data_IF_008621372292
#
_entry.id   IF_008621372292
#
_cell.length_a   1.000
_cell.length_b   1.000
_cell.length_c   1.000
_cell.angle_alpha   90.00
_cell.angle_beta   90.00
_cell.angle_gamma   90.00
#
_symmetry.space_group_name_H-M   'P 1'
#
loop_
_entity.id
_entity.type
_entity.pdbx_description
1 polymer ?
#
# COMPACT_ATOMS: atom_id res chain seq x y z
N UNK A 1 2.99 3.60 0.25
CA UNK A 1 1.83 3.52 1.63
C UNK A 1 2.56 2.04 2.15
N UNK A 2 3.12 2.00 3.69
CA UNK A 2 3.25 0.62 3.97
C UNK A 2 2.84 0.75 5.91
N UNK A 3 1.18 0.69 5.77
CA UNK A 3 0.96 0.51 7.73
C UNK A 3 1.56 -1.02 7.84
N UNK A 4 2.67 -0.52 8.98
CA UNK A 4 3.26 -1.64 9.50
C UNK A 4 2.54 -2.06 10.98
N UNK A 5 2.16 -2.53 11.32
CA UNK A 5 2.09 -3.70 12.43
C UNK A 5 2.39 -4.85 13.33
N UNK A 6 3.25 -4.59 14.37
CA UNK A 6 4.39 -6.05 14.96
C UNK A 6 4.60 -6.67 13.84
N UNK A 7 5.27 -5.65 12.69
CA UNK A 7 6.34 -6.37 11.73
C UNK A 7 7.72 -5.96 11.87
N UNK A 8 8.33 -6.07 13.07
CA UNK A 8 9.46 -5.75 13.55
C UNK A 8 10.30 -6.99 12.79
N UNK A 9 10.20 -8.28 12.40
CA UNK A 9 10.75 -9.22 11.78
C UNK A 9 10.79 -8.57 10.29
N UNK A 10 10.21 -8.05 9.51
CA UNK A 10 9.96 -7.98 8.08
C UNK A 10 10.53 -6.44 7.54
N UNK A 11 9.82 -5.41 7.83
CA UNK A 11 9.66 -4.10 7.91
C UNK A 11 11.29 -3.68 6.87
N UNK A 12 11.70 -4.17 7.84
CA UNK A 12 13.62 -3.57 7.46
C UNK A 12 13.70 -4.39 5.85
N UNK A 13 13.62 -5.37 6.06
CA UNK A 13 13.71 -6.92 4.77
C UNK A 13 13.13 -6.07 3.47
N UNK A 14 11.75 -5.94 3.76
CA UNK A 14 10.89 -5.45 3.14
C UNK A 14 11.00 -4.14 2.60
N UNK A 15 11.43 -2.94 3.15
CA UNK A 15 12.05 -1.48 2.22
C UNK A 15 13.47 -1.44 2.15
N UNK A 16 14.26 -2.67 2.25
CA UNK A 16 15.37 -2.99 1.92
C UNK A 16 15.86 -3.61 0.09
N UNK A 17 14.73 -4.39 0.69
CA UNK A 17 14.33 -5.34 -1.10
C UNK A 17 13.75 -4.43 -1.81
N UNK A 18 12.63 -3.46 -1.13
CA UNK A 18 11.82 -2.13 -2.18
C UNK A 18 12.60 -1.78 -2.97
N UNK A 19 13.64 -1.21 -2.27
CA UNK A 19 14.90 0.08 -3.14
C UNK A 19 15.96 -0.47 -3.86
N UNK A 20 16.67 -1.78 -3.64
CA UNK A 20 17.24 -2.65 -4.24
C UNK A 20 16.45 -2.95 -5.10
N UNK A 21 15.24 -3.42 -5.34
CA UNK A 21 14.40 -4.02 -6.35
C UNK A 21 13.95 -2.90 -7.69
N UNK A 22 13.07 -1.95 -6.89
CA UNK A 22 12.52 -0.93 -8.01
C UNK A 22 13.22 -0.42 -9.03
N UNK A 23 13.14 -0.69 -10.41
CA UNK A 23 13.89 0.15 -11.55
C UNK A 23 13.11 1.42 -11.79
N UNK A 24 12.81 2.18 -10.95
CA UNK A 24 12.27 3.34 -10.96
C UNK A 24 12.89 4.43 -9.81
N UNK A 25 13.30 6.26 -10.03
CA UNK A 25 13.51 6.34 -9.53
C UNK A 25 13.29 7.50 -8.48
N UNK A 26 12.27 7.66 -8.87
CA UNK A 26 11.21 9.18 -8.69
C UNK A 26 10.28 8.26 -7.75
N UNK A 27 10.00 7.82 -6.13
CA UNK A 27 9.73 7.66 -5.83
C UNK A 27 9.95 7.29 -4.49
N UNK A 28 8.96 7.63 -3.15
CA UNK A 28 9.19 7.59 -1.93
C UNK A 28 8.70 6.72 -1.27
N UNK A 29 8.93 6.06 -0.03
CA UNK A 29 8.02 4.82 0.52
C UNK A 29 8.08 5.44 1.69
N UNK A 30 6.16 5.58 2.37
CA UNK A 30 5.83 5.79 3.27
C UNK A 30 5.55 4.94 4.54
N UNK A 31 6.09 4.87 5.49
CA UNK A 31 6.26 3.67 6.54
C UNK A 31 4.92 3.85 7.68
N UNK A 32 3.65 3.52 8.01
CA UNK A 32 3.07 3.99 9.02
C UNK A 32 3.10 2.88 10.10
N UNK A 33 3.57 3.27 11.24
CA UNK A 33 4.00 2.64 12.73
C UNK A 33 3.01 3.42 13.63
N UNK A 34 2.66 2.27 14.83
CA UNK A 34 1.96 2.84 15.92
C UNK A 34 2.33 3.18 17.12
N UNK A 35 1.59 3.57 18.06
CA UNK A 35 2.60 4.76 18.91
C UNK A 35 3.31 3.08 19.97
N UNK A 36 1.88 2.31 20.13
CA UNK A 36 1.83 1.23 21.04
C UNK A 36 2.88 0.43 20.31
N UNK A 37 3.57 -0.07 19.16
CA UNK A 37 4.33 -0.51 18.57
C UNK A 37 5.92 -0.27 18.67
N UNK A 38 6.57 0.18 19.96
CA UNK A 38 7.76 0.45 19.52
C UNK A 38 8.75 -0.21 19.00
N UNK A 39 8.85 -1.53 18.51
CA UNK A 39 9.44 -2.28 18.00
C UNK A 39 9.80 -2.04 16.60
N UNK A 40 8.36 -1.98 16.19
CA UNK A 40 8.85 -2.13 14.37
C UNK A 40 9.25 -0.41 14.10
N UNK A 41 9.00 0.22 15.18
CA UNK A 41 9.36 1.77 15.11
C UNK A 41 10.33 2.33 15.42
N UNK A 42 11.37 1.21 15.82
CA UNK A 42 12.63 1.02 16.31
C UNK A 42 13.44 0.39 14.57
N UNK A 43 12.95 -0.33 14.11
CA UNK A 43 13.56 -1.06 12.95
C UNK A 43 13.06 -0.13 11.23
N UNK A 44 12.01 0.82 11.73
CA UNK A 44 11.54 2.14 10.77
C UNK A 44 12.61 3.21 10.67
N UNK A 45 12.86 3.39 12.05
CA UNK A 45 14.16 4.24 12.17
C UNK A 45 15.61 3.86 11.65
N UNK A 46 15.63 2.48 12.41
CA UNK A 46 17.03 2.35 11.04
C UNK A 46 16.96 2.38 9.88
N UNK A 47 16.08 1.78 9.63
CA UNK A 47 15.85 1.69 7.66
C UNK A 47 15.97 3.31 7.24
N UNK A 48 15.05 4.13 7.72
CA UNK A 48 15.13 5.55 6.68
C UNK A 48 16.41 6.40 7.09
N UNK A 49 17.35 6.01 8.14
CA UNK A 49 19.07 6.66 8.04
C UNK A 49 19.74 5.83 6.82
N UNK A 50 19.34 4.62 6.58
CA UNK A 50 19.86 4.09 5.36
C UNK A 50 19.13 4.71 3.87
N UNK A 51 18.19 4.62 4.06
CA UNK A 51 17.33 5.05 2.72
C UNK A 51 16.27 6.41 2.84
N UNK A 52 17.01 7.52 1.96
CA UNK A 52 16.45 8.57 2.73
C UNK A 52 15.10 9.46 1.38
N UNK A 53 14.45 8.38 0.47
CA UNK A 53 13.31 8.02 0.13
C UNK A 53 12.04 7.45 1.12
N UNK A 54 12.81 7.30 2.26
CA UNK A 54 11.78 6.18 3.39
C UNK A 54 11.36 7.37 4.51
N UNK A 55 10.43 7.57 4.92
CA UNK A 55 9.60 8.27 5.77
C UNK A 55 9.12 7.60 6.60
N UNK A 56 8.95 7.94 8.06
CA UNK A 56 7.85 7.41 9.08
C UNK A 56 6.56 7.89 9.35
N UNK A 57 5.54 7.27 8.77
CA UNK A 57 4.15 8.05 9.67
C UNK A 57 3.68 7.37 10.72
N UNK A 58 3.98 7.96 11.96
CA UNK A 58 3.11 7.50 12.87
C UNK A 58 1.86 8.30 13.59
N UNK A 59 1.10 7.07 14.27
CA UNK A 59 -0.22 7.16 14.45
C UNK A 59 -0.29 7.62 15.57
N UNK A 60 -0.93 8.94 16.43
CA UNK A 60 -0.60 9.43 17.06
C UNK A 60 -1.19 9.53 18.77
N UNK A 61 -1.43 8.27 18.73
CA UNK A 61 -2.58 7.81 19.79
C UNK A 61 -2.17 6.32 20.27
N UNK A 62 -2.43 5.66 21.15
CA UNK A 62 -1.68 4.27 21.81
C UNK A 62 -3.43 3.60 21.23
N UNK A 63 -4.43 3.88 20.82
CA UNK A 63 -5.35 3.45 20.08
C UNK A 63 -7.01 3.24 21.02
N UNK A 64 -8.00 2.53 20.19
CA UNK A 64 -7.93 1.60 19.04
C UNK A 64 -7.90 2.00 18.17
N UNK A 65 -7.35 1.30 17.56
CA UNK A 65 -7.06 1.66 16.00
C UNK A 65 -6.92 0.50 15.45
N UNK A 66 -6.70 1.06 13.43
CA UNK A 66 -6.50 -0.16 12.75
C UNK A 66 -5.94 0.17 11.44
N UNK A 67 -5.73 -0.30 10.44
CA UNK A 67 -5.43 -0.29 8.97
C UNK A 67 -5.52 1.30 8.60
N UNK A 68 -6.72 1.00 8.32
CA UNK A 68 -7.23 2.37 7.87
C UNK A 68 -7.31 3.59 8.56
N UNK A 69 -6.77 3.98 9.96
CA UNK A 69 -6.56 4.70 10.56
C UNK A 69 -4.99 5.35 10.28
N UNK A 70 -4.31 3.84 10.22
CA UNK A 70 -2.84 4.25 10.29
C UNK A 70 -2.57 4.89 8.26
N UNK A 71 -3.50 4.26 7.34
CA UNK A 71 -3.33 4.51 5.78
C UNK A 71 -3.44 6.17 6.15
N UNK A 72 -4.43 6.52 6.74
CA UNK A 72 -4.51 8.21 6.49
C UNK A 72 -3.66 8.28 7.30
N UNK A 73 -2.92 8.07 8.77
CA UNK A 73 -1.93 9.32 8.70
C UNK A 73 -0.94 8.51 8.02
N UNK A 74 -1.03 7.99 7.06
CA UNK A 74 0.31 7.98 6.04
C UNK A 74 -0.20 8.99 4.95
N UNK A 75 -1.40 9.03 4.32
CA UNK A 75 -1.86 10.08 3.38
C UNK A 75 -1.40 11.60 3.85
N UNK A 76 -1.90 11.81 5.42
CA UNK A 76 -1.86 13.20 5.47
C UNK A 76 -0.05 13.58 5.81
N UNK A 77 0.58 12.52 6.14
CA UNK A 77 1.85 12.33 6.12
C UNK A 77 3.02 13.05 4.67
N UNK A 78 2.26 12.27 3.86
CA UNK A 78 2.46 12.70 2.19
C UNK A 78 2.57 13.74 2.45
N UNK A 79 0.64 14.46 2.14
CA UNK A 79 0.60 15.65 1.96
C UNK A 79 1.55 16.77 2.58
N UNK A 80 1.65 16.45 4.19
CA UNK A 80 2.28 17.65 4.60
C UNK A 80 3.82 17.48 4.09
N UNK A 81 4.41 16.51 3.65
CA UNK A 81 5.87 16.14 2.53
C UNK A 81 5.46 17.05 1.73
N UNK A 82 4.43 17.01 0.37
CA UNK A 82 4.55 17.83 -0.93
C UNK A 82 3.88 19.42 0.07
N UNK A 83 3.41 19.60 0.85
CA UNK A 83 3.68 21.27 1.28
C UNK A 83 5.00 21.56 1.15
N UNK A 84 5.59 20.44 2.45
CA UNK A 84 6.85 21.42 2.59
C UNK A 84 8.39 21.66 1.86
N UNK A 85 8.05 20.35 0.70
CA UNK A 85 8.72 20.56 -0.22
C UNK A 85 8.34 20.92 -1.68
N UNK A 86 7.59 21.41 -1.86
CA UNK A 86 7.09 21.46 -2.94
C UNK A 86 7.29 20.76 -4.42
N UNK A 87 7.20 19.38 -3.52
CA UNK A 87 6.99 17.70 -4.58
C UNK A 87 5.93 17.31 -4.39
N UNK A 88 4.75 17.03 -5.75
CA UNK A 88 3.75 16.32 -5.88
C UNK A 88 4.08 14.96 -6.27
N UNK A 89 3.24 14.14 -5.59
CA UNK A 89 3.36 12.74 -6.11
C UNK A 89 1.82 12.74 -7.24
N UNK A 90 2.35 11.70 -8.31
CA UNK A 90 1.19 11.68 -9.31
C UNK A 90 0.60 10.53 -8.49
N UNK A 91 0.65 9.39 -7.99
CA UNK A 91 0.10 7.93 -7.62
C UNK A 91 0.31 7.62 -6.30
N UNK A 92 0.00 7.32 -5.86
CA UNK A 92 -0.53 6.97 -3.76
C UNK A 92 -0.35 4.88 -4.64
N UNK A 93 0.68 4.35 -4.29
CA UNK A 93 0.55 3.43 -3.81
C UNK A 93 0.99 1.95 -2.84
N UNK A 94 -0.02 1.13 -2.16
CA UNK A 94 -0.25 0.60 -1.38
C UNK A 94 0.37 -1.05 -1.89
N UNK A 95 1.36 -0.96 -0.27
CA UNK A 95 2.08 -2.23 0.07
C UNK A 95 1.65 -2.61 1.22
N UNK A 96 1.95 -4.28 1.55
CA UNK A 96 2.08 -4.85 2.97
C UNK A 96 3.85 -4.86 3.36
N UNK A 97 4.01 -5.17 4.48
CA UNK A 97 4.79 -5.36 4.88
C UNK A 97 5.86 -6.36 4.61
N UNK A 98 5.16 -7.27 4.54
CA UNK A 98 5.48 -8.60 3.63
C UNK A 98 5.42 -8.80 2.23
N UNK A 99 5.35 -7.75 1.81
CA UNK A 99 5.24 -7.78 0.16
C UNK A 99 6.62 -7.72 -0.51
N UNK A 100 6.65 -8.72 -1.57
CA UNK A 100 7.80 -8.49 -2.63
C UNK A 100 7.80 -7.91 -4.24
N UNK A 101 8.49 -7.04 -3.94
CA UNK A 101 8.12 -6.13 -5.51
C UNK A 101 8.06 -6.81 -6.62
N UNK A 102 7.77 -6.09 -7.71
CA UNK A 102 8.30 -6.62 -8.69
C UNK A 102 9.17 -5.25 -9.31
N UNK A 103 10.57 -5.17 -10.17
CA UNK A 103 11.04 -4.35 -10.64
C UNK A 103 10.52 -3.14 -11.15
N UNK A 104 9.29 -3.53 -12.04
CA UNK A 104 8.55 -2.83 -13.12
C UNK A 104 7.22 -2.16 -12.55
N UNK A 105 6.94 -2.58 -11.33
CA UNK A 105 5.77 -2.34 -10.78
C UNK A 105 5.49 -1.12 -10.60
N UNK A 106 6.27 0.09 -10.50
CA UNK A 106 6.25 1.16 -10.35
C UNK A 106 6.20 2.02 -11.98
N UNK A 107 7.07 1.32 -12.79
CA UNK A 107 6.71 1.87 -13.68
C UNK A 107 5.18 1.20 -14.86
N UNK A 108 4.56 0.59 -14.33
CA UNK A 108 3.75 -0.59 -15.01
C UNK A 108 2.69 0.79 -14.34
N UNK A 109 2.35 1.21 -12.77
CA UNK A 109 1.53 2.10 -12.02
C UNK A 109 1.42 3.38 -13.24
N UNK A 110 3.17 4.11 -13.08
CA UNK A 110 3.20 5.30 -14.03
C UNK A 110 2.55 5.34 -15.52
N UNK A 111 2.97 4.38 -16.40
CA UNK A 111 1.88 3.89 -17.54
C UNK A 111 0.59 4.23 -17.72
N UNK A 112 0.15 3.21 -16.12
CA UNK A 112 -1.74 3.40 -16.46
C UNK A 112 -2.11 4.35 -15.48
N UNK A 113 -1.63 5.50 -14.83
CA UNK A 113 -2.08 5.99 -13.76
C UNK A 113 -3.16 7.13 -14.41
N UNK A 114 -2.79 7.67 -15.80
CA UNK A 114 -3.40 8.76 -16.62
C UNK A 114 -4.77 8.06 -17.18
N UNK A 115 -4.75 6.70 -17.28
CA UNK A 115 -6.38 5.68 -17.34
C UNK A 115 -7.32 5.63 -16.71
N UNK A 116 -7.10 5.66 -15.17
CA UNK A 116 -7.44 4.93 -14.55
C UNK A 116 -7.49 5.58 -12.86
N UNK A 117 -8.70 5.88 -12.33
CA UNK A 117 -8.52 6.47 -11.38
C UNK A 117 -8.35 5.82 -9.99
N UNK A 118 -8.08 4.08 -9.90
CA UNK A 118 -7.42 2.81 -9.48
C UNK A 118 -6.33 2.07 -10.14
N UNK A 119 -5.65 1.83 -9.77
CA UNK A 119 -5.22 0.51 -10.40
C UNK A 119 -4.86 -0.51 -9.45
N UNK A 120 -5.49 -1.27 -9.68
CA UNK A 120 -5.02 -3.14 -9.17
C UNK A 120 -4.26 -3.46 -9.77
N UNK A 121 -3.26 -3.78 -9.10
CA UNK A 121 -1.89 -4.83 -10.21
C UNK A 121 -2.34 -6.53 -9.73
N UNK A 122 -2.22 -7.35 -10.70
CA UNK A 122 -2.40 -8.54 -10.00
C UNK A 122 -0.96 -8.81 -8.76
N UNK A 123 -1.55 -9.66 -7.48
CA UNK A 123 -1.14 -10.00 -6.71
C UNK A 123 -0.39 -11.49 -6.93
N UNK A 124 0.28 -12.12 -6.67
CA UNK A 124 1.30 -13.12 -6.81
C UNK A 124 2.00 -13.80 -5.68
N UNK A 125 1.38 -15.29 -5.26
CA UNK A 125 1.25 -15.69 -4.08
C UNK A 125 2.40 -16.18 -4.11
N UNK A 126 3.67 -16.51 -3.34
CA UNK A 126 4.54 -17.31 -3.38
C UNK A 126 4.63 -18.51 -3.63
N UNK A 127 5.62 -19.74 -4.10
CA UNK A 127 5.83 -21.22 -3.80
C UNK A 127 5.46 -21.51 -2.70
N UNK A 128 4.65 -22.65 -2.83
CA UNK A 128 4.42 -23.53 -1.26
C UNK A 128 4.68 -24.98 -2.00
N UNK A 129 4.87 -25.98 -0.75
CA UNK A 129 5.47 -27.28 -1.14
C UNK A 129 4.22 -27.77 -1.43
N UNK A 130 4.23 -28.30 -2.55
CA UNK A 130 2.57 -29.32 -3.08
C UNK A 130 1.87 -30.14 -1.84
N UNK A 131 2.74 -30.30 -0.43
CA UNK A 131 1.87 -30.82 0.49
C UNK A 131 1.31 -30.07 1.56
N UNK A 132 1.57 -29.07 1.31
CA UNK A 132 0.86 -27.94 1.91
C UNK A 132 -0.76 -27.34 1.51
N UNK A 133 -1.43 -28.14 1.42
CA UNK A 133 -2.52 -28.28 0.67
C UNK A 133 -3.11 -26.84 1.02
N UNK A 134 -3.54 -26.45 2.29
CA UNK A 134 -3.87 -25.05 2.67
C UNK A 134 -3.59 -23.86 2.17
N UNK A 135 -2.47 -24.06 1.59
CA UNK A 135 -1.51 -22.63 1.33
C UNK A 135 -1.74 -23.00 0.24
N UNK A 136 -1.47 -24.47 -0.62
CA UNK A 136 -1.50 -24.46 -1.98
C UNK A 136 -3.18 -23.88 -2.93
N UNK A 137 -4.53 -24.42 -1.70
CA UNK A 137 -5.57 -23.91 -2.34
C UNK A 137 -5.65 -22.46 -2.18
N UNK A 138 -5.27 -21.54 -1.25
CA UNK A 138 -5.12 -20.01 -1.05
C UNK A 138 -4.51 -19.53 -2.34
N UNK A 139 -3.35 -20.23 -2.47
CA UNK A 139 -2.66 -19.74 -4.22
C UNK A 139 -3.33 -19.74 -5.03
N UNK A 140 -4.08 -20.73 -5.50
CA UNK A 140 -5.30 -21.29 -6.72
C UNK A 140 -6.32 -20.32 -6.71
N UNK A 141 -7.01 -19.97 -5.58
CA UNK A 141 -7.72 -19.66 -5.81
C UNK A 141 -7.52 -17.53 -5.81
N UNK A 142 -6.33 -17.08 -5.13
CA UNK A 142 -5.76 -16.39 -5.74
C UNK A 142 -5.49 -15.71 -7.09
N UNK A 143 -4.39 -17.12 -7.66
CA UNK A 143 -4.33 -16.78 -8.99
C UNK A 143 -5.45 -16.79 -10.01
N UNK A 144 -6.97 -17.33 -9.89
CA UNK A 144 -8.41 -17.10 -10.28
C UNK A 144 -8.43 -15.91 -10.22
N UNK A 145 -8.61 -15.63 -9.20
CA UNK A 145 -9.10 -14.17 -8.71
C UNK A 145 -8.44 -13.09 -9.16
N UNK A 146 -6.96 -12.59 -9.39
CA UNK A 146 -6.18 -11.92 -10.24
C UNK A 146 -5.53 -11.80 -11.24
N UNK A 147 -5.99 -12.94 -12.12
CA UNK A 147 -5.33 -13.20 -13.35
C UNK A 147 -6.87 -13.42 -14.41
N UNK A 148 -8.07 -13.69 -12.99
CA UNK A 148 -9.59 -13.85 -14.62
C UNK A 148 -10.62 -13.31 -14.42
N UNK A 149 -10.91 -13.44 -12.47
CA UNK A 149 -11.88 -12.59 -12.38
C UNK A 149 -11.42 -11.29 -12.61
N UNK A 150 -11.28 -10.60 -11.79
CA UNK A 150 -10.69 -8.93 -11.53
C UNK A 150 -10.62 -8.22 -13.04
N UNK A 151 -9.73 -8.87 -13.86
CA UNK A 151 -9.61 -8.22 -15.08
C UNK A 151 -10.69 -8.26 -15.93
N UNK A 152 -11.54 -9.24 -15.95
CA UNK A 152 -13.01 -9.38 -16.43
C UNK A 152 -13.94 -8.55 -15.79
N UNK A 153 -13.99 -8.29 -14.52
CA UNK A 153 -14.93 -7.33 -13.80
C UNK A 153 -14.74 -6.33 -14.02
N UNK A 154 -13.09 -5.40 -14.13
CA UNK A 154 -12.76 -4.51 -14.64
C UNK A 154 -13.17 -3.78 -15.93
N UNK A 155 -13.05 -4.96 -17.23
CA UNK A 155 -13.73 -4.74 -18.17
C UNK A 155 -15.18 -4.49 -18.75
N UNK A 156 -16.02 -5.24 -17.74
CA UNK A 156 -17.24 -5.20 -17.79
C UNK A 156 -17.82 -4.27 -17.18
N UNK A 157 -17.70 -3.78 -15.68
CA UNK A 157 -18.20 -3.30 -14.71
C UNK A 157 -17.69 -1.78 -14.54
N UNK A 158 -16.12 -1.49 -15.10
CA UNK A 158 -15.41 -0.53 -15.10
C UNK A 158 -15.07 -0.76 -13.39
N UNK A 159 -15.16 -1.54 -12.53
CA UNK A 159 -14.90 -1.47 -11.12
C UNK A 159 -14.14 -2.55 -10.58
N UNK A 160 -13.20 -2.68 -10.27
CA UNK A 160 -11.96 -3.52 -9.50
C UNK A 160 -11.99 -3.54 -8.57
N UNK A 161 -12.35 -4.16 -6.91
CA UNK A 161 -11.84 -4.06 -5.83
C UNK A 161 -10.75 -4.12 -5.58
N UNK A 162 -10.35 -3.44 -4.46
CA UNK A 162 -9.06 -3.41 -3.95
C UNK A 162 -8.62 -4.73 -3.53
N UNK A 163 -7.47 -5.01 -3.25
CA UNK A 163 -6.97 -6.35 -2.83
C UNK A 163 -5.84 -5.60 -0.87
N UNK A 164 -6.04 -4.23 -0.94
CA UNK A 164 -5.35 -4.11 0.20
C UNK A 164 -3.76 -3.97 -0.25
N UNK A 165 -3.13 -4.44 -1.02
CA UNK A 165 -1.62 -4.56 -1.72
C UNK A 165 -1.59 -4.16 -3.05
N UNK A 166 -0.54 -3.78 -3.85
CA UNK A 166 -0.11 -3.69 -5.02
C UNK A 166 -1.52 -2.48 -5.58
N UNK A 167 -2.31 -1.85 -4.68
CA UNK A 167 -3.10 -0.85 -5.01
C UNK A 167 -2.83 0.43 -5.41
N UNK A 168 -2.77 0.83 -6.56
CA UNK A 168 -2.94 2.66 -6.53
C UNK A 168 -4.07 3.48 -7.24
N UNK A 169 -3.54 4.31 -6.62
CA UNK A 169 -4.74 5.64 -6.40
C UNK A 169 -4.04 6.74 -7.58
N UNK A 170 -4.62 6.77 -8.50
CA UNK A 170 -4.31 8.30 -9.02
C UNK A 170 -4.34 9.70 -8.09
N UNK A 171 -3.48 10.38 -8.44
CA UNK A 171 -3.24 11.95 -7.19
C UNK A 171 -4.88 12.06 -7.02
N UNK A 172 -5.65 12.70 -8.26
CA UNK A 172 -6.73 13.31 -7.94
C UNK A 172 -7.78 12.73 -7.65
N UNK A 173 -7.90 10.99 -7.50
CA UNK A 173 -8.85 10.53 -7.06
C UNK A 173 -8.62 10.42 -5.44
N UNK A 174 -7.02 10.09 -4.95
CA UNK A 174 -6.74 10.25 -3.82
C UNK A 174 -7.32 11.97 -3.24
N UNK A 175 -6.99 12.75 -3.67
CA UNK A 175 -7.49 14.32 -2.90
C UNK A 175 -8.48 13.76 -2.86
N UNK A 176 -9.73 13.24 -3.85
CA UNK A 176 -11.28 13.74 -3.87
C UNK A 176 -11.86 12.80 -2.72
N UNK A 177 -11.19 12.05 -2.54
CA UNK A 177 -11.57 10.75 -1.44
C UNK A 177 -10.91 11.43 -0.08
N UNK A 178 -10.07 12.31 -0.22
CA UNK A 178 -9.31 13.00 1.24
C UNK A 178 -10.82 14.25 1.36
N UNK A 179 -10.86 14.63 0.40
CA UNK A 179 -11.85 16.09 0.39
C UNK A 179 -13.06 15.60 0.95
N UNK A 180 -13.81 14.50 0.47
CA UNK A 180 -15.39 13.88 0.70
C UNK A 180 -15.09 13.55 2.33
N UNK A 181 -14.13 13.10 2.91
CA UNK A 181 -13.69 12.52 4.63
C UNK A 181 -13.39 13.53 5.39
N UNK A 182 -13.38 14.60 5.20
CA UNK A 182 -12.81 15.66 6.03
C UNK A 182 -11.02 15.20 6.38
N UNK A 183 -10.17 14.70 5.16
CA UNK A 183 -9.33 14.20 5.43
C UNK A 183 -8.94 13.08 5.70
N UNK A 184 -9.85 11.99 6.13
CA UNK A 184 -9.63 10.60 6.45
C UNK A 184 -9.94 9.95 5.23
N UNK A 185 -9.34 9.14 4.04
CA UNK A 185 -10.12 8.78 3.03
C UNK A 185 -10.24 7.24 3.13
N UNK A 186 -9.30 6.62 4.23
CA UNK A 186 -10.00 4.81 4.52
C UNK A 186 -10.94 5.42 5.73
N UNK A 187 -12.39 4.30 6.10
CA UNK A 187 -13.09 4.08 6.85
C UNK A 187 -12.88 3.39 7.55
N UNK A 188 -12.26 4.19 9.24
CA UNK A 188 -11.78 3.41 10.14
C UNK A 188 -12.54 2.52 11.07
N UNK A 189 -14.52 2.73 10.70
CA UNK A 189 -15.57 1.73 11.22
C UNK A 189 -15.14 0.73 10.45
N UNK A 190 -14.28 0.72 9.05
CA UNK A 190 -14.54 -1.00 8.00
C UNK A 190 -13.68 -1.83 8.31
N UNK A 191 -13.74 -3.02 8.44
CA UNK A 191 -12.55 -4.19 8.41
C UNK A 191 -11.96 -4.90 7.21
N UNK A 192 -12.70 -3.77 6.11
CA UNK A 192 -12.51 -3.62 4.45
C UNK A 192 -12.18 -2.45 4.03
N UNK A 193 -11.39 -1.88 4.31
CA UNK A 193 -11.44 -0.23 4.40
C UNK A 193 -10.64 -0.40 2.90
N UNK A 194 -10.18 -1.07 2.05
CA UNK A 194 -9.72 -1.23 1.16
C UNK A 194 -10.64 -1.61 0.27
N UNK A 195 -11.80 -2.36 0.13
CA UNK A 195 -12.86 -2.68 -0.75
C UNK A 195 -13.96 -1.39 -0.25
N UNK A 196 -14.30 -0.98 0.46
CA UNK A 196 -14.79 0.27 0.50
C UNK A 196 -14.48 1.45 -0.02
N UNK A 197 -13.05 1.84 -0.03
CA UNK A 197 -11.95 3.08 -0.83
C UNK A 197 -12.18 2.82 -2.39
N UNK A 198 -12.09 1.33 -2.86
CA UNK A 198 -12.54 1.16 -4.32
C UNK A 198 -13.65 1.36 -4.78
N UNK A 199 -14.92 1.25 -3.81
CA UNK A 199 -16.15 1.91 -4.80
C UNK A 199 -16.54 3.25 -4.12
N UNK A 200 -15.90 4.00 -4.70
CA UNK A 200 -16.04 5.33 -3.80
C UNK A 200 -15.40 6.16 -4.44
#
# INVERSE_FOLDING_TARGET
>A
MVPAWQESDVIASMVANTNNTFDYSRYHIFVGVYANDPETRREVEKVRQRFPNVHRAEVPHDGPTSKADCLNWIVQNILLYEEKTGQKFGAFLMHDAEDVVHPFGLKTVNWFVDEAAMIQMPVLSMDRKWTHLVACHYMDEFAEFHTKDLPVRSALARMTPSAGVATAFHRLAMLALVEEKNGLPFNTDSLTEDYDVAHR
#
